data_IF_818574844419
#
_entry.id   IF_818574844419
#
_cell.length_a   1.000
_cell.length_b   1.000
_cell.length_c   1.000
_cell.angle_alpha   90.00
_cell.angle_beta   90.00
_cell.angle_gamma   90.00
#
_symmetry.space_group_name_H-M   'P 1'
#
loop_
_entity.id
_entity.type
_entity.pdbx_description
1 polymer ?
#
# COMPACT_ATOMS: atom_id res chain seq x y z
N UNK A 1 -0.56 -4.29 17.59
CA UNK A 1 -1.74 -3.76 18.35
C UNK A 1 -2.00 -2.74 17.61
N UNK A 2 -1.22 -2.08 15.98
CA UNK A 2 -1.96 -1.06 14.92
C UNK A 2 -3.16 -1.12 14.54
N UNK A 3 -3.24 -2.71 13.88
CA UNK A 3 -4.24 -2.88 13.33
C UNK A 3 -5.64 -2.87 14.30
N UNK A 4 -5.99 -3.20 15.01
CA UNK A 4 -7.19 -2.79 15.65
C UNK A 4 -7.50 -1.19 15.23
N UNK A 5 -7.44 -0.58 14.94
CA UNK A 5 -7.83 0.78 15.00
C UNK A 5 -8.61 0.78 13.56
N UNK A 6 -8.52 -0.69 12.43
CA UNK A 6 -9.40 -0.81 11.42
C UNK A 6 -10.80 -1.68 12.29
N UNK A 7 -10.98 -1.56 13.12
CA UNK A 7 -11.90 -2.40 13.63
C UNK A 7 -13.68 -1.12 13.30
N UNK A 8 -14.30 -1.36 12.92
CA UNK A 8 -15.86 -0.75 12.26
C UNK A 8 -15.29 0.44 11.51
N UNK A 9 -14.14 0.07 10.17
CA UNK A 9 -14.18 1.51 9.60
C UNK A 9 -14.25 0.59 7.88
N UNK A 10 -14.70 1.25 7.44
CA UNK A 10 -14.87 1.06 6.06
C UNK A 10 -13.93 0.83 5.17
N UNK A 11 -12.66 1.97 4.81
CA UNK A 11 -11.43 1.55 4.23
C UNK A 11 -10.30 2.10 5.19
N UNK A 12 -9.07 1.48 5.16
CA UNK A 12 -7.53 2.31 5.89
C UNK A 12 -6.81 2.11 4.89
N UNK A 13 -5.78 3.34 5.42
CA UNK A 13 -4.57 3.56 4.52
C UNK A 13 -3.55 3.06 5.32
N UNK A 14 -2.35 2.48 4.72
CA UNK A 14 -1.11 2.28 4.77
C UNK A 14 -0.25 3.23 4.65
N UNK A 15 0.13 4.40 4.84
CA UNK A 15 0.94 5.27 4.93
C UNK A 15 2.05 5.47 4.86
N UNK A 16 3.30 5.84 3.86
CA UNK A 16 4.52 5.43 3.57
C UNK A 16 5.39 4.38 3.82
N UNK A 17 4.85 3.19 3.77
CA UNK A 17 5.37 1.69 3.59
C UNK A 17 6.77 2.13 3.01
N UNK A 18 7.32 1.02 3.96
CA UNK A 18 8.50 0.96 3.34
C UNK A 18 8.99 -0.43 3.53
N UNK A 19 10.32 -0.53 1.92
CA UNK A 19 11.17 -1.64 1.49
C UNK A 19 12.07 -2.04 1.79
N UNK A 20 12.57 -3.04 1.21
CA UNK A 20 14.22 -3.10 0.86
C UNK A 20 14.03 -2.03 0.30
N UNK A 21 15.49 -1.39 0.24
CA UNK A 21 16.03 -0.45 -1.19
C UNK A 21 17.02 -1.10 -1.54
N UNK A 22 16.83 -1.15 -3.40
CA UNK A 22 17.62 -1.84 -3.93
C UNK A 22 19.54 -0.95 -4.41
N UNK A 23 19.53 -0.61 -3.01
CA UNK A 23 20.97 0.68 -3.51
C UNK A 23 20.60 1.96 -3.87
N UNK A 24 19.69 2.44 -3.76
CA UNK A 24 19.36 4.19 -3.10
C UNK A 24 19.45 4.22 -1.84
N UNK A 25 20.64 5.28 -2.16
CA UNK A 25 21.40 5.44 -0.94
C UNK A 25 20.06 6.53 -0.07
N UNK A 26 19.14 7.11 -0.65
CA UNK A 26 18.45 8.14 -0.36
C UNK A 26 16.94 7.42 0.04
N UNK A 27 16.38 6.19 0.02
CA UNK A 27 15.33 5.90 0.85
C UNK A 27 15.76 4.99 1.77
N UNK A 28 14.91 5.25 2.75
CA UNK A 28 15.19 4.42 3.99
C UNK A 28 14.63 3.17 3.75
N UNK A 29 15.23 1.90 4.45
CA UNK A 29 15.15 0.53 4.32
C UNK A 29 14.02 0.22 5.72
N UNK A 30 12.87 -0.15 5.40
CA UNK A 30 12.06 -0.78 6.65
C UNK A 30 11.30 -1.88 6.10
N UNK A 31 10.65 -2.78 7.21
CA UNK A 31 10.10 -4.09 7.24
C UNK A 31 8.73 -4.06 6.95
N UNK A 32 8.36 -2.42 6.44
CA UNK A 32 6.67 -2.27 5.67
C UNK A 32 6.54 -2.97 5.14
N UNK A 33 6.66 -3.61 3.61
CA UNK A 33 6.29 -4.48 2.96
C UNK A 33 6.65 -6.25 3.53
N UNK A 34 7.60 -6.57 4.19
CA UNK A 34 7.49 -7.95 5.01
C UNK A 34 6.22 -8.16 6.12
N UNK A 35 5.79 -7.01 6.54
CA UNK A 35 4.84 -6.78 7.32
C UNK A 35 3.27 -7.21 6.37
N UNK A 36 3.17 -6.50 5.69
CA UNK A 36 2.28 -6.50 4.67
C UNK A 36 1.89 -8.33 4.07
N UNK A 37 3.08 -8.29 3.88
CA UNK A 37 3.26 -10.31 2.93
C UNK A 37 2.80 -11.13 4.19
N UNK A 38 3.08 -10.77 5.84
CA UNK A 38 2.69 -11.48 6.93
C UNK A 38 1.38 -11.14 7.00
N UNK A 39 0.60 -10.55 6.42
CA UNK A 39 -1.24 -10.41 6.29
C UNK A 39 -1.72 -10.54 5.23
N UNK A 40 -1.54 -11.26 4.89
CA UNK A 40 -2.51 -11.81 3.49
C UNK A 40 -3.65 -11.90 3.83
N UNK A 41 -4.51 -12.49 4.67
CA UNK A 41 -5.49 -12.50 4.79
C UNK A 41 -6.31 -11.72 5.01
N UNK A 42 -5.54 -10.80 5.68
CA UNK A 42 -6.00 -9.11 5.79
C UNK A 42 -6.09 -8.02 4.67
N UNK A 43 -5.47 -8.54 3.54
CA UNK A 43 -5.37 -7.70 2.56
C UNK A 43 -6.26 -8.57 0.96
N UNK A 44 -6.21 -9.60 1.29
CA UNK A 44 -7.17 -10.27 1.03
C UNK A 44 -9.09 -10.34 0.85
N UNK A 45 -8.96 -10.02 2.27
CA UNK A 45 -10.58 -10.02 2.99
C UNK A 45 -11.59 -11.40 2.27
N UNK A 46 -10.94 -12.47 2.53
CA UNK A 46 -11.83 -13.66 2.62
C UNK A 46 -12.36 -14.13 2.95
N UNK A 47 -11.68 -13.80 4.41
CA UNK A 47 -12.19 -14.58 5.65
C UNK A 47 -11.79 -13.54 6.73
N UNK A 48 -12.78 -13.90 7.71
CA UNK A 48 -12.68 -12.49 9.22
C UNK A 48 -11.05 -13.08 9.90
N UNK A 49 -10.69 -11.81 10.16
CA UNK A 49 -9.19 -11.60 10.74
C UNK A 49 -9.38 -11.41 12.39
N UNK A 50 -9.33 -12.05 13.40
CA UNK A 50 -8.69 -11.17 14.76
C UNK A 50 -7.89 -10.18 14.92
N UNK A 51 -8.45 -9.13 15.36
CA UNK A 51 -8.41 -7.65 15.81
C UNK A 51 -7.95 -7.66 17.03
N UNK A 52 -7.13 -7.44 17.74
CA UNK A 52 -6.90 -7.35 19.19
C UNK A 52 -6.85 -5.92 19.88
N UNK A 53 -7.87 -5.44 20.63
CA UNK A 53 -7.44 -4.16 21.30
C UNK A 53 -7.09 -4.43 22.49
N UNK A 54 -6.50 -3.85 23.16
CA UNK A 54 -6.05 -4.00 25.02
C UNK A 54 -7.12 -3.79 25.49
N UNK A 55 -7.07 -4.01 26.83
CA UNK A 55 -8.37 -4.28 27.75
C UNK A 55 -9.94 -4.80 26.61
N UNK A 56 -9.74 -5.74 25.54
CA UNK A 56 -10.62 -5.91 25.03
C UNK A 56 -11.12 -6.99 24.64
N UNK A 57 -11.67 -8.08 24.47
CA UNK A 57 -11.88 -9.25 23.96
C UNK A 57 -11.61 -8.85 22.29
N UNK A 58 -10.89 -9.88 21.71
CA UNK A 58 -10.80 -9.92 20.34
C UNK A 58 -11.90 -9.98 19.04
N UNK A 59 -12.31 -9.13 18.56
CA UNK A 59 -13.05 -9.10 17.09
C UNK A 59 -13.03 -9.66 16.25
N UNK A 60 -13.73 -10.15 15.89
CA UNK A 60 -13.64 -10.91 14.39
C UNK A 60 -14.52 -10.53 13.47
N UNK A 61 -14.00 -9.82 12.80
CA UNK A 61 -14.24 -9.50 11.07
C UNK A 61 -13.45 -9.27 9.84
N UNK A 62 -14.06 -9.47 9.18
CA UNK A 62 -13.25 -8.97 7.39
C UNK A 62 -12.88 -7.69 8.01
N UNK A 63 -11.41 -7.71 7.06
CA UNK A 63 -10.69 -6.60 7.20
C UNK A 63 -11.25 -5.77 5.99
N UNK A 64 -11.21 -4.14 6.52
CA UNK A 64 -11.64 -3.06 5.58
C UNK A 64 -10.56 -3.02 4.59
N UNK A 65 -11.15 -2.74 3.33
CA UNK A 65 -9.95 -2.05 1.99
C UNK A 65 -9.15 -1.56 2.28
N UNK A 66 -8.30 -1.56 1.61
CA UNK A 66 -6.81 -0.71 1.92
C UNK A 66 -6.45 0.13 0.59
N UNK A 67 -5.78 1.14 1.20
CA UNK A 67 -4.99 1.90 0.06
C UNK A 67 -3.76 1.65 0.76
N UNK A 68 -2.40 1.45 0.39
CA UNK A 68 -1.00 1.56 0.17
C UNK A 68 -0.35 2.74 -0.43
N UNK A 69 0.27 3.22 0.35
CA UNK A 69 1.20 4.55 -0.45
C UNK A 69 2.38 4.07 -0.15
N UNK A 70 3.79 4.25 -1.16
CA UNK A 70 5.08 4.13 -0.83
C UNK A 70 5.47 4.86 -1.89
N UNK A 71 6.80 5.01 -1.95
CA UNK A 71 7.60 5.27 -2.61
C UNK A 71 8.42 4.19 -3.71
N UNK A 72 9.10 4.47 -4.23
CA UNK A 72 9.99 3.39 -5.30
C UNK A 72 10.68 2.59 -4.91
N UNK A 73 10.04 1.50 -3.76
CA UNK A 73 10.35 0.53 -3.27
C UNK A 73 10.21 -0.69 -4.31
N UNK A 74 11.21 -2.16 -3.78
CA UNK A 74 10.68 -2.78 -4.73
C UNK A 74 9.48 -3.96 -3.58
N UNK A 75 8.59 -4.20 -4.56
CA UNK A 75 7.09 -4.90 -3.89
C UNK A 75 7.57 -6.55 -4.59
N UNK A 76 7.69 -7.34 -3.06
CA UNK A 76 7.36 -8.44 -3.58
C UNK A 76 6.57 -9.43 -4.69
N UNK A 77 6.35 -10.23 -5.16
CA UNK A 77 5.63 -11.16 -6.18
C UNK A 77 4.27 -11.53 -5.71
N UNK A 78 4.19 -12.00 -4.57
CA UNK A 78 3.52 -12.48 -4.15
C UNK A 78 2.41 -11.24 -3.37
N UNK A 79 2.81 -9.88 -2.97
CA UNK A 79 1.84 -9.16 -2.78
C UNK A 79 1.54 -8.44 -4.04
N UNK A 80 2.05 -8.17 -4.97
CA UNK A 80 1.57 -7.86 -6.40
C UNK A 80 0.66 -8.82 -6.67
N UNK A 81 0.16 -9.65 -6.66
CA UNK A 81 -0.82 -10.70 -7.14
C UNK A 81 -1.82 -10.13 -6.50
N UNK A 82 -2.37 -9.54 -4.84
CA UNK A 82 -2.71 -9.62 -3.97
C UNK A 82 -2.91 -7.32 -4.37
N UNK A 83 -2.68 -6.87 -4.59
CA UNK A 83 -2.43 -5.82 -5.05
C UNK A 83 -3.60 -5.76 -6.55
N UNK A 84 -4.57 -4.19 -6.29
CA UNK A 84 -4.71 -3.93 -7.80
C UNK A 84 -4.19 -2.44 -7.48
N UNK A 85 -3.08 -2.35 -9.28
CA UNK A 85 -2.26 -1.25 -8.76
C UNK A 85 -0.41 -1.93 -9.56
N UNK A 86 0.36 -1.09 -9.55
CA UNK A 86 0.82 0.48 -9.07
C UNK A 86 -0.15 1.56 -9.71
N UNK A 87 -0.64 2.00 -9.31
CA UNK A 87 -0.87 3.62 -9.96
C UNK A 87 0.25 4.57 -9.38
N UNK A 88 1.17 4.83 -10.60
CA UNK A 88 2.44 5.77 -10.65
C UNK A 88 2.26 6.73 -10.50
N UNK A 89 2.20 7.83 -9.28
CA UNK A 89 2.23 9.09 -9.13
C UNK A 89 3.54 9.65 -10.04
N UNK A 90 3.76 10.25 -11.31
CA UNK A 90 4.77 11.73 -11.17
C UNK A 90 4.42 12.87 -10.67
N UNK A 91 5.20 13.62 -9.80
CA UNK A 91 5.16 15.10 -9.62
C UNK A 91 5.15 15.53 -11.23
N UNK A 92 4.37 16.48 -11.00
CA UNK A 92 4.34 17.57 -11.75
C UNK A 92 4.95 18.42 -11.99
N UNK A 93 6.06 19.43 -12.37
CA UNK A 93 6.88 20.15 -12.08
C UNK A 93 5.97 21.29 -12.82
N UNK A 94 4.87 22.04 -12.03
CA UNK A 94 4.49 23.27 -12.05
C UNK A 94 5.59 24.22 -12.06
N UNK A 95 5.49 25.20 -13.48
CA UNK A 95 6.73 26.12 -13.47
C UNK A 95 6.56 27.62 -12.91
N UNK A 96 5.51 27.65 -11.62
CA UNK A 96 5.14 28.38 -10.83
C UNK A 96 6.28 28.88 -10.43
N UNK A 97 6.94 28.14 -9.66
CA UNK A 97 8.65 29.09 -8.53
C UNK A 97 9.72 28.93 -9.71
N UNK A 98 9.88 30.03 -9.14
CA UNK A 98 11.66 30.74 -9.81
C UNK A 98 12.37 29.50 -9.27
N UNK A 99 13.25 28.86 -9.86
CA UNK A 99 14.04 28.45 -9.28
C UNK A 99 15.64 29.21 -8.79
N UNK A 100 15.24 29.58 -7.60
CA UNK A 100 16.45 30.05 -7.04
C UNK A 100 17.92 28.98 -7.20
N UNK A 101 18.95 29.57 -7.94
CA UNK A 101 20.43 28.97 -7.85
C UNK A 101 21.16 29.13 -6.55
N UNK A 102 21.03 27.84 -5.59
CA UNK A 102 21.27 27.76 -4.67
C UNK A 102 20.82 27.28 -3.82
N UNK A 103 20.96 25.94 -3.16
CA UNK A 103 20.83 24.98 -2.29
C UNK A 103 19.76 24.62 -1.83
N UNK A 104 19.97 23.00 -1.87
CA UNK A 104 19.33 22.02 -1.70
C UNK A 104 17.56 21.84 -2.10
N UNK A 105 17.48 22.03 -2.97
CA UNK A 105 15.89 21.79 -3.55
C UNK A 105 15.67 20.08 -2.80
N UNK A 106 14.74 20.24 -1.74
CA UNK A 106 13.95 19.33 -1.26
C UNK A 106 13.06 18.78 -2.16
N UNK A 107 13.19 18.21 -3.01
CA UNK A 107 12.90 17.14 -4.08
C UNK A 107 11.33 16.47 -3.25
N UNK A 108 9.84 17.25 -2.92
CA UNK A 108 9.44 16.62 -2.46
C UNK A 108 8.61 15.54 -3.37
N UNK A 109 9.00 15.49 -4.99
CA UNK A 109 8.48 14.90 -5.88
C UNK A 109 8.97 13.11 -5.72
N UNK A 110 8.19 12.78 -4.92
CA UNK A 110 8.41 11.22 -4.57
C UNK A 110 7.26 10.30 -5.48
N UNK A 111 8.12 9.14 -6.04
CA UNK A 111 7.30 8.49 -7.42
C UNK A 111 6.44 7.84 -6.55
N UNK A 112 4.89 7.90 -5.67
CA UNK A 112 3.63 7.23 -4.63
C UNK A 112 3.36 6.47 -5.85
N UNK A 113 3.53 5.44 -5.19
CA UNK A 113 2.71 3.80 -5.80
C UNK A 113 1.75 3.74 -4.64
N UNK A 114 0.20 3.82 -5.56
CA UNK A 114 -1.12 3.11 -4.72
C UNK A 114 -1.54 2.51 -5.23
N UNK A 115 -1.30 0.99 -4.27
CA UNK A 115 -2.16 -0.04 -4.28
C UNK A 115 -3.36 -0.48 -3.36
N UNK A 116 -4.58 -0.61 -4.20
CA UNK A 116 -5.71 -1.05 -3.36
C UNK A 116 -5.99 -2.39 -3.03
N UNK A 117 -5.86 -3.02 -1.78
CA UNK A 117 -5.90 -4.63 -1.69
C UNK A 117 -7.12 -4.93 -2.16
N UNK A 118 -7.83 -6.33 -2.89
CA UNK A 118 -8.79 -6.53 -3.17
C UNK A 118 -9.83 -6.96 -2.33
N UNK A 119 -10.36 -6.26 -1.52
CA UNK A 119 -11.39 -6.27 -0.37
C UNK A 119 -12.71 -6.44 -1.43
N UNK A 120 -13.53 -7.74 -1.70
CA UNK A 120 -14.78 -7.92 -1.93
C UNK A 120 -15.38 -6.90 -2.02
N UNK A 121 -15.26 -5.76 -1.26
CA UNK A 121 -16.21 -4.98 -0.66
C UNK A 121 -16.54 -3.93 -1.66
N UNK A 122 -15.63 -3.62 -2.90
CA UNK A 122 -15.83 -3.56 -4.02
C UNK A 122 -15.91 -4.39 -5.23
N UNK A 123 -17.60 -4.35 -5.22
CA UNK A 123 -17.74 -5.79 -6.11
C UNK A 123 -17.00 -5.26 -7.56
N UNK A 124 -15.98 -5.34 -8.28
CA UNK A 124 -15.70 -5.47 -9.66
C UNK A 124 -15.29 -6.75 -9.72
N UNK A 125 -16.63 -7.74 -10.43
CA UNK A 125 -16.11 -9.28 -10.87
C UNK A 125 -14.99 -9.57 -11.38
N UNK A 126 -13.89 -10.11 -10.95
CA UNK A 126 -13.06 -10.85 -11.82
C UNK A 126 -13.80 -11.42 -12.93
N UNK A 127 -13.80 -11.11 -14.08
CA UNK A 127 -13.84 -11.40 -15.59
C UNK A 127 -12.93 -10.80 -16.49
N UNK A 128 -12.11 -11.76 -16.92
CA UNK A 128 -11.10 -11.99 -18.44
C UNK A 128 -10.06 -10.95 -17.91
N UNK A 129 -9.14 -11.91 -17.41
CA UNK A 129 -7.83 -12.00 -17.90
C UNK A 129 -7.11 -13.65 -18.02
N UNK A 130 -7.90 -14.15 -18.79
CA UNK A 130 -7.28 -15.33 -20.02
C UNK A 130 -8.05 -15.59 -20.72
N UNK A 131 -7.46 -14.88 -22.02
CA UNK A 131 -7.53 -14.83 -23.21
C UNK A 131 -6.65 -13.54 -23.94
N UNK A 132 -5.12 -13.80 -23.99
CA UNK A 132 -4.81 -13.80 -25.55
C UNK A 132 -3.07 -14.33 -25.41
N UNK A 133 -2.98 -15.42 -25.95
CA UNK A 133 -1.49 -16.14 -26.26
C UNK A 133 -2.00 -17.24 -26.79
N UNK A 134 -2.70 -17.49 -28.11
CA UNK A 134 -2.37 -18.50 -29.26
C UNK A 134 -1.03 -17.53 -29.38
#
# INVERSE_FOLDING_TARGET
>A
FYLCQAIGKRFILFDGVKGRSLGSENLPSGPGFANLDDLRDHIDGHVEVQLEKKNMQPISQVFPCEIITCNDYHIHQSLKERIVGPIEMKAFPFPCCPQNNGGNDLHWTRSLQVAAGRGTHFGIPLQEQEKVGE
#
